data_IF_623037354465
#
_entry.id   IF_623037354465
#
_cell.length_a   1.000
_cell.length_b   1.000
_cell.length_c   1.000
_cell.angle_alpha   90.00
_cell.angle_beta   90.00
_cell.angle_gamma   90.00
#
_symmetry.space_group_name_H-M   'P 1'
#
loop_
_entity.id
_entity.type
_entity.pdbx_description
1 polymer ?
#
# COMPACT_ATOMS: atom_id res chain seq x y z
N UNK A 1 5.48 -17.22 67.45
CA UNK A 1 4.71 -17.27 68.97
C UNK A 1 4.31 -16.17 69.11
N UNK A 2 3.14 -15.48 68.52
CA UNK A 2 1.80 -15.83 69.12
C UNK A 2 1.59 -14.37 70.19
N UNK A 3 0.84 -13.76 70.68
CA UNK A 3 0.02 -13.25 70.10
C UNK A 3 -0.82 -12.27 70.46
N UNK A 4 -1.53 -11.35 69.52
CA UNK A 4 -3.10 -10.75 69.83
C UNK A 4 -2.72 -9.49 71.15
N UNK A 5 -2.92 -7.97 70.64
CA UNK A 5 -4.68 -7.86 70.60
C UNK A 5 -4.93 -5.96 69.84
N UNK A 6 -5.67 -6.16 68.68
CA UNK A 6 -6.74 -4.73 68.84
C UNK A 6 -8.19 -4.43 69.54
N UNK A 7 -8.57 -3.82 69.21
CA UNK A 7 -9.69 -2.99 68.85
C UNK A 7 -9.87 -1.19 68.51
N UNK A 8 -10.57 -0.44 67.86
CA UNK A 8 -11.55 -1.17 66.73
C UNK A 8 -11.95 0.38 65.65
N UNK A 9 -11.96 0.23 64.80
CA UNK A 9 -12.35 0.76 63.92
C UNK A 9 -13.63 1.57 63.68
N UNK A 10 -14.21 3.28 63.90
CA UNK A 10 -15.69 3.42 63.45
C UNK A 10 -15.73 3.71 61.58
N UNK A 11 -17.56 2.45 61.59
CA UNK A 11 -18.18 2.47 60.06
C UNK A 11 -18.70 3.56 59.82
N UNK A 12 -19.28 3.51 58.59
CA UNK A 12 -19.92 4.17 57.71
C UNK A 12 -21.45 4.62 58.02
N UNK A 13 -21.77 6.01 57.80
CA UNK A 13 -23.30 6.42 57.82
C UNK A 13 -23.18 7.70 57.01
N UNK A 14 -24.31 8.01 56.66
CA UNK A 14 -24.86 7.62 54.97
C UNK A 14 -25.89 9.06 54.64
N UNK A 15 -25.63 9.38 53.23
CA UNK A 15 -26.66 9.58 52.21
C UNK A 15 -27.04 11.43 51.89
N UNK A 16 -27.16 11.78 51.27
CA UNK A 16 -28.44 11.25 49.87
C UNK A 16 -28.11 12.54 48.84
N UNK A 17 -27.75 12.37 47.52
CA UNK A 17 -28.32 13.29 46.43
C UNK A 17 -27.84 13.48 45.51
N UNK A 18 -28.38 12.61 44.21
CA UNK A 18 -27.98 12.07 42.76
C UNK A 18 -27.64 13.60 42.12
N UNK A 19 -26.91 14.03 40.85
CA UNK A 19 -27.04 14.51 40.34
C UNK A 19 -26.01 13.47 38.83
N UNK A 20 -26.58 12.52 38.10
CA UNK A 20 -26.81 12.18 37.17
C UNK A 20 -26.17 13.22 35.80
N UNK A 21 -25.03 13.45 35.74
CA UNK A 21 -24.55 14.57 34.70
C UNK A 21 -24.74 13.55 33.24
N UNK A 22 -25.50 13.13 32.59
CA UNK A 22 -25.77 12.81 31.41
C UNK A 22 -25.82 13.23 30.56
N UNK A 23 -24.61 13.64 29.21
CA UNK A 23 -24.44 14.22 28.39
C UNK A 23 -25.54 14.17 27.30
N UNK A 24 -26.23 15.44 26.84
CA UNK A 24 -26.89 14.81 25.69
C UNK A 24 -26.15 14.22 24.61
N UNK A 25 -27.02 13.14 23.61
CA UNK A 25 -26.88 12.81 22.24
C UNK A 25 -27.26 14.10 21.33
N UNK A 26 -25.70 14.27 20.56
CA UNK A 26 -26.64 15.40 19.19
C UNK A 26 -27.67 14.97 18.55
N UNK A 27 -28.71 16.31 18.44
CA UNK A 27 -29.79 16.26 17.64
C UNK A 27 -29.66 16.03 16.22
N UNK A 28 -30.76 15.62 15.73
CA UNK A 28 -30.50 14.58 13.98
C UNK A 28 -30.69 16.31 13.22
N UNK A 29 -29.95 16.56 12.56
CA UNK A 29 -30.06 17.74 11.49
C UNK A 29 -31.25 17.76 10.64
N UNK A 30 -32.37 17.88 10.67
CA UNK A 30 -33.63 17.85 9.43
C UNK A 30 -33.17 18.50 8.32
N UNK A 31 -32.28 18.16 7.34
CA UNK A 31 -32.16 18.96 6.03
C UNK A 31 -34.13 18.59 5.56
N UNK A 32 -34.83 20.01 6.09
CA UNK A 32 -35.52 20.54 5.10
C UNK A 32 -36.13 20.02 4.01
N UNK A 33 -36.84 18.80 3.11
CA UNK A 33 -37.08 18.92 1.43
C UNK A 33 -38.22 20.22 1.58
N UNK A 34 -37.91 20.87 0.61
CA UNK A 34 -38.68 21.98 -0.07
C UNK A 34 -38.56 22.08 -1.45
N UNK A 35 -39.71 21.47 -1.90
CA UNK A 35 -39.97 20.89 -3.21
C UNK A 35 -41.07 22.43 -3.22
N UNK A 36 -40.05 23.28 -4.63
CA UNK A 36 -41.13 24.50 -4.78
C UNK A 36 -41.17 24.09 -6.82
N UNK A 37 -42.18 23.43 -7.03
CA UNK A 37 -42.43 23.61 -8.54
C UNK A 37 -42.08 25.24 -9.18
N UNK A 38 -41.89 25.83 -10.30
CA UNK A 38 -42.82 26.66 -11.02
C UNK A 38 -41.68 26.81 -11.98
N UNK A 39 -42.03 27.04 -13.10
CA UNK A 39 -41.72 27.95 -14.54
C UNK A 39 -40.71 27.98 -14.82
N UNK A 40 -39.55 27.53 -15.97
CA UNK A 40 -40.24 27.45 -17.15
C UNK A 40 -39.95 28.04 -18.41
N UNK A 41 -39.13 27.49 -19.39
CA UNK A 41 -38.67 27.71 -20.63
C UNK A 41 -38.11 26.67 -21.29
N UNK A 42 -38.95 26.07 -22.42
CA UNK A 42 -39.17 24.93 -23.38
C UNK A 42 -37.73 25.91 -24.68
N UNK A 43 -36.83 25.29 -24.99
CA UNK A 43 -36.27 25.48 -26.33
C UNK A 43 -36.38 23.61 -26.59
N UNK A 44 -37.82 23.48 -27.48
CA UNK A 44 -37.40 22.21 -28.43
C UNK A 44 -36.67 22.31 -29.80
N UNK A 45 -35.36 21.77 -29.60
CA UNK A 45 -34.62 21.42 -31.34
C UNK A 45 -34.43 20.28 -31.54
N UNK A 46 -34.81 19.30 -31.63
CA UNK A 46 -34.60 17.79 -32.08
C UNK A 46 -33.92 18.00 -33.30
N UNK A 47 -32.44 17.73 -33.51
CA UNK A 47 -31.48 17.28 -34.59
C UNK A 47 -30.91 16.10 -34.64
N UNK A 48 -31.68 15.09 -35.27
CA UNK A 48 -31.26 14.00 -35.00
C UNK A 48 -29.71 13.99 -36.21
N UNK A 49 -28.57 13.65 -35.95
CA UNK A 49 -27.15 13.69 -36.52
C UNK A 49 -26.93 12.85 -37.15
N UNK A 50 -27.05 12.00 -37.63
CA UNK A 50 -26.44 10.83 -38.42
C UNK A 50 -25.45 9.91 -37.78
N UNK A 51 -25.15 9.26 -37.70
CA UNK A 51 -23.89 8.46 -37.12
C UNK A 51 -22.68 8.44 -38.62
N UNK A 52 -21.79 8.99 -38.90
CA UNK A 52 -20.97 8.77 -39.94
C UNK A 52 -19.86 8.43 -39.22
N UNK A 53 -19.74 7.14 -40.09
CA UNK A 53 -18.23 6.35 -39.74
C UNK A 53 -17.48 6.97 -39.50
N UNK A 54 -16.62 6.78 -38.62
CA UNK A 54 -15.00 6.30 -38.30
C UNK A 54 -14.62 5.72 -39.22
N UNK A 55 -13.22 6.53 -39.90
CA UNK A 55 -12.17 6.31 -41.02
C UNK A 55 -11.75 5.39 -40.39
N UNK A 56 -11.40 3.84 -41.11
CA UNK A 56 -10.94 2.60 -40.99
C UNK A 56 -9.61 2.36 -40.61
N UNK A 57 -8.42 3.51 -40.43
CA UNK A 57 -7.28 3.58 -40.70
C UNK A 57 -6.75 3.16 -38.73
N UNK A 58 -7.56 3.72 -37.97
CA UNK A 58 -7.21 2.83 -36.60
C UNK A 58 -7.19 1.61 -36.25
N UNK A 59 -8.32 1.01 -36.57
CA UNK A 59 -8.40 -0.29 -36.38
C UNK A 59 -6.82 -1.57 -36.95
N UNK A 60 -6.75 -1.07 -37.67
CA UNK A 60 -5.31 -1.79 -38.61
C UNK A 60 -4.07 -1.47 -37.88
N UNK A 61 -3.63 -0.38 -36.95
CA UNK A 61 -2.55 -0.77 -36.57
C UNK A 61 -2.74 -1.00 -35.01
N UNK A 62 -4.03 -1.21 -34.44
CA UNK A 62 -4.22 -2.42 -32.94
C UNK A 62 -3.81 -3.94 -33.48
N UNK A 63 -4.46 -4.53 -34.40
CA UNK A 63 -4.43 -5.86 -34.96
C UNK A 63 -2.79 -6.33 -35.27
N UNK A 64 -1.97 -5.66 -36.14
CA UNK A 64 -0.80 -6.01 -36.71
C UNK A 64 0.25 -5.83 -35.33
N UNK A 65 0.11 -5.42 -33.84
CA UNK A 65 1.11 -6.04 -33.16
C UNK A 65 0.69 -6.87 -32.07
N UNK A 66 -0.34 -7.56 -32.19
CA UNK A 66 -0.94 -8.55 -31.50
C UNK A 66 -0.42 -10.10 -32.04
N UNK A 67 0.03 -9.98 -33.71
CA UNK A 67 -0.07 -11.58 -34.49
C UNK A 67 1.33 -11.91 -34.82
N UNK A 68 2.27 -10.73 -33.68
CA UNK A 68 3.76 -11.79 -33.83
C UNK A 68 4.60 -11.63 -32.38
N UNK A 69 3.77 -11.78 -31.49
CA UNK A 69 4.71 -11.99 -30.47
C UNK A 69 3.96 -13.35 -29.46
N UNK A 70 3.83 -14.10 -29.67
CA UNK A 70 2.92 -15.07 -27.98
C UNK A 70 3.07 -14.61 -27.50
N UNK A 71 1.74 -14.17 -26.34
CA UNK A 71 1.76 -13.40 -25.03
C UNK A 71 2.12 -14.13 -24.13
N UNK A 72 3.38 -14.37 -23.99
CA UNK A 72 4.27 -14.16 -22.50
C UNK A 72 3.88 -13.26 -21.95
N UNK A 73 3.56 -13.36 -20.70
CA UNK A 73 3.66 -12.19 -19.27
C UNK A 73 4.95 -11.77 -19.48
N UNK A 74 4.91 -10.55 -19.70
CA UNK A 74 6.71 -9.77 -19.48
C UNK A 74 7.37 -10.01 -18.11
N UNK A 75 6.78 -10.14 -16.91
CA UNK A 75 7.05 -10.67 -15.73
C UNK A 75 7.58 -12.15 -15.97
N UNK A 76 7.32 -12.90 -17.03
CA UNK A 76 7.81 -14.47 -17.07
C UNK A 76 9.05 -14.43 -18.67
N UNK A 77 8.85 -13.22 -19.64
CA UNK A 77 9.55 -12.97 -20.32
C UNK A 77 11.11 -12.71 -20.21
N UNK A 78 11.96 -13.56 -20.36
CA UNK A 78 13.70 -13.01 -20.14
C UNK A 78 13.60 -12.12 -21.08
N UNK A 79 13.00 -12.04 -22.28
CA UNK A 79 13.24 -10.85 -23.45
C UNK A 79 13.52 -9.37 -23.09
N UNK A 80 12.73 -9.48 -22.12
CA UNK A 80 12.35 -7.29 -21.26
C UNK A 80 13.44 -7.42 -20.12
N UNK A 81 14.13 -8.82 -19.78
CA UNK A 81 15.35 -8.41 -18.67
C UNK A 81 16.47 -8.13 -19.30
N UNK A 82 17.08 -7.22 -19.36
CA UNK A 82 18.51 -6.61 -19.08
C UNK A 82 18.75 -7.59 -18.58
N UNK A 83 20.19 -7.77 -19.84
CA UNK A 83 21.17 -9.28 -19.04
C UNK A 83 22.13 -8.27 -17.91
N UNK A 84 21.97 -9.32 -16.70
CA UNK A 84 23.14 -8.65 -15.68
C UNK A 84 22.16 -8.51 -14.58
N UNK A 85 21.13 -8.03 -14.55
CA UNK A 85 20.05 -7.83 -13.49
C UNK A 85 19.86 -9.56 -12.66
N UNK A 86 20.44 -9.47 -10.91
CA UNK A 86 19.89 -10.49 -10.21
C UNK A 86 18.91 -11.27 -10.67
N UNK A 87 19.00 -12.37 -10.56
CA UNK A 87 17.31 -13.22 -10.63
C UNK A 87 16.55 -12.81 -9.06
N UNK A 88 15.34 -12.75 -9.06
CA UNK A 88 14.15 -12.73 -7.91
C UNK A 88 14.35 -13.61 -7.08
N UNK A 89 14.50 -13.84 -5.78
CA UNK A 89 14.52 -14.94 -4.83
C UNK A 89 12.64 -15.61 -5.41
N UNK A 90 12.84 -16.48 -5.83
CA UNK A 90 11.29 -17.38 -5.81
C UNK A 90 11.12 -17.96 -4.95
N UNK A 91 11.51 -18.15 -3.87
CA UNK A 91 10.61 -18.48 -2.90
C UNK A 91 9.48 -17.15 -2.41
N UNK A 92 9.68 -15.66 -2.45
CA UNK A 92 9.84 -14.82 -2.15
C UNK A 92 9.03 -13.91 -3.20
N UNK A 93 8.75 -14.04 -4.72
CA UNK A 93 8.03 -14.33 -5.54
C UNK A 93 7.38 -14.97 -5.56
N UNK A 94 7.18 -16.15 -5.40
CA UNK A 94 6.17 -16.84 -5.67
C UNK A 94 4.71 -16.43 -4.26
N UNK A 95 5.28 -16.37 -3.22
CA UNK A 95 4.45 -15.92 -1.51
C UNK A 95 4.29 -14.43 -2.32
N UNK A 96 4.67 -13.25 -2.90
CA UNK A 96 4.12 -12.46 -3.17
C UNK A 96 2.96 -12.41 -4.60
N UNK A 97 2.97 -13.67 -5.32
CA UNK A 97 2.13 -13.58 -6.42
C UNK A 97 1.03 -14.29 -5.78
N UNK A 98 0.96 -14.49 -4.50
CA UNK A 98 -0.36 -15.14 -3.87
C UNK A 98 -0.76 -13.89 -3.12
N UNK A 99 0.09 -13.20 -2.03
CA UNK A 99 -0.27 -12.45 -1.02
C UNK A 99 -0.72 -10.53 -1.44
N UNK A 100 0.44 -10.20 -2.77
CA UNK A 100 0.87 -9.11 -2.97
C UNK A 100 -1.02 -8.87 -4.36
N UNK A 101 -1.53 -8.72 -3.89
CA UNK A 101 -3.00 -8.86 -4.89
C UNK A 101 -4.18 -7.99 -4.53
N UNK A 102 -5.10 -7.43 -5.27
CA UNK A 102 -6.18 -7.10 -4.68
C UNK A 102 -6.81 -7.67 -3.33
N UNK A 103 -8.19 -6.75 -2.47
CA UNK A 103 -8.45 -7.48 -1.11
C UNK A 103 -9.44 -8.51 -2.02
N UNK A 104 -9.93 -9.01 -2.71
CA UNK A 104 -10.77 -10.27 -3.18
C UNK A 104 -9.71 -11.15 -3.84
N UNK A 105 -8.60 -10.69 -3.99
CA UNK A 105 -7.83 -12.05 -5.37
C UNK A 105 -6.82 -12.48 -4.22
N UNK A 106 -6.66 -11.67 -2.90
CA UNK A 106 -5.43 -12.13 -2.53
C UNK A 106 -5.56 -13.73 -1.41
N UNK A 107 -4.43 -14.34 -1.78
CA UNK A 107 -4.91 -15.90 -1.07
C UNK A 107 -3.47 -15.96 0.10
N UNK A 108 -3.86 -16.26 1.33
CA UNK A 108 -2.95 -16.04 2.37
C UNK A 108 -2.38 -17.13 2.37
N UNK A 109 -0.83 -17.11 3.05
CA UNK A 109 0.07 -18.33 2.96
C UNK A 109 -0.30 -19.38 4.00
N UNK A 110 -0.02 -20.41 4.21
CA UNK A 110 -0.08 -21.47 4.94
C UNK A 110 1.40 -20.98 6.16
N UNK A 111 1.25 -22.21 6.89
CA UNK A 111 2.06 -21.88 8.22
C UNK A 111 3.40 -22.13 7.53
N UNK A 112 3.44 -23.50 7.14
CA UNK A 112 5.30 -23.63 6.70
C UNK A 112 5.25 -22.97 5.40
N UNK A 113 4.59 -22.22 4.79
CA UNK A 113 5.05 -21.25 3.54
C UNK A 113 5.65 -19.70 4.13
N UNK A 114 5.02 -19.51 5.02
CA UNK A 114 4.55 -18.32 5.79
C UNK A 114 6.43 -18.46 6.44
N UNK A 115 6.17 -19.42 7.30
CA UNK A 115 7.66 -19.87 8.04
C UNK A 115 9.31 -20.10 6.98
N UNK A 116 9.04 -20.23 5.71
CA UNK A 116 9.79 -20.76 4.85
C UNK A 116 9.96 -19.33 4.10
N UNK A 117 8.85 -18.71 3.78
CA UNK A 117 9.50 -17.17 3.27
C UNK A 117 10.12 -15.68 4.27
N UNK A 118 9.71 -16.18 5.72
CA UNK A 118 10.44 -15.62 6.72
C UNK A 118 11.74 -15.81 7.10
N UNK A 119 12.18 -17.34 7.20
CA UNK A 119 13.41 -18.00 7.09
C UNK A 119 13.99 -17.80 6.09
N UNK A 120 13.69 -17.27 4.54
CA UNK A 120 14.31 -17.21 3.23
C UNK A 120 14.59 -15.45 3.69
N UNK A 121 13.90 -14.31 4.19
CA UNK A 121 14.06 -13.10 4.37
C UNK A 121 15.42 -13.02 5.14
N UNK A 122 15.13 -13.71 6.19
CA UNK A 122 16.18 -13.92 7.91
C UNK A 122 17.28 -14.21 7.27
N UNK A 123 17.61 -14.86 6.66
CA UNK A 123 18.88 -15.48 6.16
C UNK A 123 19.48 -14.76 4.87
N UNK A 124 18.20 -14.57 3.83
CA UNK A 124 19.17 -13.49 3.16
C UNK A 124 19.86 -12.24 3.69
N UNK A 125 19.15 -11.16 4.28
CA UNK A 125 19.22 -10.10 5.50
C UNK A 125 20.77 -10.32 6.26
N UNK A 126 20.73 -11.59 6.53
CA UNK A 126 21.90 -11.92 7.58
C UNK A 126 23.26 -12.62 6.46
N UNK A 127 22.92 -12.19 5.33
CA UNK A 127 24.50 -12.49 3.89
C UNK A 127 24.25 -13.35 4.02
N UNK A 128 23.65 -14.94 4.25
CA UNK A 128 23.85 -16.21 4.43
C UNK A 128 23.25 -16.59 2.65
N UNK A 129 22.52 -16.34 2.08
CA UNK A 129 22.03 -16.57 0.67
C UNK A 129 23.22 -15.88 -0.17
N UNK A 130 24.11 -17.09 -0.66
CA UNK A 130 24.88 -16.56 -2.12
C UNK A 130 24.23 -16.05 -3.39
N UNK A 131 23.10 -17.23 -3.93
CA UNK A 131 22.59 -17.38 -5.26
C UNK A 131 21.27 -16.76 -4.66
N UNK A 132 21.12 -16.09 -6.05
CA UNK A 132 19.14 -15.00 -5.94
C UNK A 132 18.70 -14.37 -3.97
N UNK A 133 19.97 -13.84 -3.36
CA UNK A 133 19.51 -12.53 -2.30
C UNK A 133 17.87 -12.55 -2.38
N UNK A 134 17.14 -12.35 -1.51
CA UNK A 134 15.98 -11.07 -1.31
C UNK A 134 16.44 -9.89 -1.60
N UNK A 135 15.61 -9.19 -2.91
CA UNK A 135 16.29 -8.00 -3.22
C UNK A 135 15.30 -6.88 -2.23
N UNK A 136 15.86 -5.46 -2.57
CA UNK A 136 15.56 -4.40 -1.50
C UNK A 136 13.85 -4.03 -1.93
N UNK A 137 13.68 -4.63 -3.67
CA UNK A 137 12.36 -3.92 -4.21
C UNK A 137 11.54 -5.46 -3.77
N UNK A 138 11.55 -6.61 -3.32
CA UNK A 138 11.23 -7.87 -3.01
C UNK A 138 11.01 -7.65 -1.19
N UNK A 139 11.70 -7.39 -0.88
CA UNK A 139 11.18 -7.03 0.97
C UNK A 139 9.93 -5.78 1.18
N UNK A 140 10.35 -4.41 0.14
CA UNK A 140 9.16 -3.37 0.48
C UNK A 140 8.19 -4.16 -0.29
N UNK A 141 7.96 -4.90 -1.30
CA UNK A 141 6.74 -5.35 -1.70
C UNK A 141 5.94 -6.22 -0.85
N UNK A 142 6.73 -7.40 -0.25
CA UNK A 142 6.41 -7.89 0.39
C UNK A 142 5.89 -7.57 1.83
N UNK A 143 6.53 -6.95 1.94
CA UNK A 143 6.37 -6.68 3.71
C UNK A 143 5.15 -5.35 3.34
N UNK A 144 4.94 -4.60 2.45
CA UNK A 144 3.96 -3.74 2.11
C UNK A 144 2.49 -4.65 1.99
N UNK A 145 2.34 -5.30 1.39
CA UNK A 145 1.20 -6.32 1.09
C UNK A 145 0.75 -7.45 2.45
N UNK A 146 1.50 -7.63 3.60
CA UNK A 146 1.40 -8.10 4.83
C UNK A 146 0.97 -6.81 5.83
N UNK A 147 1.83 -5.61 5.41
CA UNK A 147 0.55 -4.59 6.40
C UNK A 147 -0.26 -4.06 5.57
N UNK A 148 -0.49 -4.24 4.75
CA UNK A 148 -2.23 -3.74 4.11
C UNK A 148 -3.10 -4.66 4.29
N UNK A 149 -2.79 -5.86 4.28
CA UNK A 149 -3.84 -6.80 4.35
C UNK A 149 -4.11 -6.84 6.36
N UNK A 150 -3.05 -6.48 7.06
CA UNK A 150 -3.30 -6.70 8.10
C UNK A 150 -4.42 -5.24 8.71
N UNK A 151 -4.19 -4.54 7.69
CA UNK A 151 -4.98 -3.26 8.41
C UNK A 151 -6.05 -2.92 7.60
N UNK A 152 -6.23 -3.51 6.12
CA UNK A 152 -7.34 -2.80 5.81
C UNK A 152 -8.51 -3.73 4.78
N UNK A 153 -8.11 -4.95 4.56
CA UNK A 153 -8.57 -5.92 3.72
C UNK A 153 -9.85 -6.52 4.63
N UNK A 154 -10.26 -7.14 4.27
CA UNK A 154 -11.33 -8.17 4.61
C UNK A 154 -11.04 -9.13 5.35
N UNK A 155 -11.33 -9.75 6.06
CA UNK A 155 -11.34 -10.81 7.08
C UNK A 155 -10.57 -12.07 6.58
N UNK A 156 -11.18 -12.79 5.40
CA UNK A 156 -11.15 -13.96 4.70
C UNK A 156 -9.56 -13.56 3.76
N UNK A 157 -9.24 -12.04 3.65
CA UNK A 157 -7.67 -11.86 3.03
C UNK A 157 -6.79 -11.56 3.84
N UNK A 158 -7.21 -11.46 4.95
CA UNK A 158 -6.29 -10.61 6.00
C UNK A 158 -4.96 -11.82 6.70
N UNK A 159 -4.53 -11.77 7.52
CA UNK A 159 -3.37 -12.65 7.88
C UNK A 159 -4.00 -14.42 8.13
N UNK A 160 -3.23 -15.10 7.78
CA UNK A 160 -3.95 -16.83 8.06
C UNK A 160 -3.57 -16.36 9.82
N UNK A 161 -3.55 -17.63 10.33
CA UNK A 161 -3.36 -17.93 11.50
C UNK A 161 -1.83 -18.35 11.27
N UNK A 162 -1.31 -19.41 10.44
CA UNK A 162 -0.04 -19.54 10.55
C UNK A 162 1.17 -18.10 9.43
N UNK A 163 0.38 -17.52 9.45
CA UNK A 163 1.74 -16.31 9.17
C UNK A 163 1.63 -15.28 10.37
N UNK A 164 0.17 -15.03 11.26
CA UNK A 164 0.54 -15.05 12.58
C UNK A 164 1.57 -15.17 13.56
N UNK A 165 1.83 -16.74 13.58
CA UNK A 165 2.55 -17.57 14.06
C UNK A 165 3.76 -17.83 13.81
N UNK A 166 4.05 -17.48 12.44
CA UNK A 166 5.36 -17.35 11.27
C UNK A 166 5.57 -15.73 11.89
N UNK A 167 5.41 -14.95 11.93
CA UNK A 167 5.58 -12.90 12.14
C UNK A 167 5.90 -13.58 13.78
N UNK A 168 5.07 -14.21 14.71
CA UNK A 168 5.80 -13.69 16.21
C UNK A 168 6.90 -14.30 16.18
N UNK A 169 7.45 -15.49 15.71
CA UNK A 169 8.76 -16.32 16.09
C UNK A 169 9.94 -15.49 15.12
N UNK A 170 9.34 -15.00 14.10
CA UNK A 170 10.73 -14.30 12.81
C UNK A 170 10.81 -12.71 13.21
N UNK A 171 9.50 -12.13 13.76
CA UNK A 171 9.88 -10.46 14.05
C UNK A 171 10.70 -10.17 15.07
N UNK A 172 11.15 -10.78 16.04
CA UNK A 172 11.73 -10.23 16.98
C UNK A 172 13.25 -9.95 16.72
N UNK A 173 13.77 -11.08 15.33
CA UNK A 173 14.94 -10.90 15.14
C UNK A 173 15.59 -10.38 13.57
N UNK A 174 14.20 -10.57 12.69
CA UNK A 174 14.10 -9.23 11.66
C UNK A 174 14.02 -7.96 12.29
N UNK A 175 13.39 -7.34 13.06
CA UNK A 175 13.75 -6.20 13.20
C UNK A 175 15.21 -5.51 13.95
N UNK A 176 15.81 -6.75 14.35
CA UNK A 176 17.36 -6.68 14.49
C UNK A 176 18.47 -6.21 13.19
N UNK A 177 17.82 -6.59 11.77
CA UNK A 177 18.68 -6.97 10.99
C UNK A 177 18.17 -5.90 9.93
N UNK A 178 16.87 -5.74 9.72
CA UNK A 178 16.27 -5.12 8.30
C UNK A 178 16.62 -3.62 8.51
N UNK A 179 16.66 -3.24 6.98
CA UNK A 179 17.09 -1.81 6.81
C UNK A 179 15.96 -0.80 7.47
N UNK A 180 16.07 0.41 8.24
CA UNK A 180 15.27 1.02 8.29
C UNK A 180 14.10 1.51 7.81
N UNK A 181 13.93 1.67 6.63
CA UNK A 181 12.76 1.64 5.28
C UNK A 181 12.08 0.24 5.71
N UNK A 182 12.57 -0.47 5.28
CA UNK A 182 11.92 -2.13 5.33
C UNK A 182 10.79 -2.22 7.11
N UNK A 183 11.49 -1.91 8.04
CA UNK A 183 10.97 -2.05 9.07
C UNK A 183 9.76 -0.79 9.07
N UNK A 184 10.34 0.29 8.74
CA UNK A 184 8.77 1.32 8.38
C UNK A 184 7.95 0.77 7.72
N UNK A 185 7.99 -0.11 6.12
CA UNK A 185 6.81 -0.49 5.60
C UNK A 185 6.08 -1.48 6.54
N UNK A 186 7.09 -2.68 7.50
CA UNK A 186 6.30 -3.84 7.37
C UNK A 186 5.88 -2.90 9.16
N UNK A 187 6.21 -1.95 9.63
CA UNK A 187 5.28 -1.72 10.92
C UNK A 187 5.27 -0.48 10.94
N UNK A 188 4.50 0.26 10.38
CA UNK A 188 4.69 1.78 10.44
C UNK A 188 4.26 2.32 11.34
N UNK A 189 3.46 2.13 12.18
CA UNK A 189 2.56 2.25 13.59
C UNK A 189 3.52 1.96 15.00
N UNK A 190 4.05 0.76 14.52
CA UNK A 190 5.00 0.45 15.85
C UNK A 190 4.28 -0.87 16.59
N UNK A 191 3.49 -1.14 15.85
CA UNK A 191 2.25 -1.99 16.52
C UNK A 191 2.10 -3.61 16.50
N UNK A 192 2.67 -4.46 15.43
CA UNK A 192 3.07 -5.28 15.03
C UNK A 192 3.08 -6.72 16.31
N UNK A 193 3.98 -6.08 17.36
CA UNK A 193 3.86 -6.80 18.40
C UNK A 193 3.82 -6.03 19.91
N UNK A 194 3.23 -5.21 19.94
CA UNK A 194 2.88 -4.38 21.61
C UNK A 194 4.16 -4.13 22.40
N UNK A 195 5.03 -3.99 21.74
CA UNK A 195 6.54 -3.34 22.14
C UNK A 195 6.81 -2.21 21.27
N UNK A 196 6.76 -1.12 21.67
CA UNK A 196 7.58 0.26 21.23
C UNK A 196 8.73 0.15 20.02
N UNK A 197 8.01 -0.02 18.98
CA UNK A 197 8.61 -0.02 17.78
C UNK A 197 8.44 1.43 17.57
N UNK A 198 9.85 2.12 17.49
CA UNK A 198 9.78 3.54 17.58
C UNK A 198 10.09 3.50 16.61
N UNK A 199 10.66 2.46 15.60
CA UNK A 199 11.54 2.84 13.74
C UNK A 199 10.32 3.58 13.01
N UNK A 200 9.33 2.52 13.04
CA UNK A 200 8.25 2.84 11.57
C UNK A 200 7.60 4.38 12.05
N UNK A 201 7.43 4.62 13.27
CA UNK A 201 6.10 5.77 13.88
C UNK A 201 7.28 7.53 13.14
N UNK A 202 8.39 6.73 13.82
CA UNK A 202 9.32 8.11 13.44
C UNK A 202 10.71 8.23 12.30
N UNK A 203 10.52 6.78 11.18
CA UNK A 203 10.74 7.06 9.99
C UNK A 203 10.28 8.21 9.14
N UNK A 204 11.02 8.98 8.60
CA UNK A 204 11.02 10.15 7.71
C UNK A 204 11.77 9.92 6.35
N UNK A 205 12.52 8.74 6.18
CA UNK A 205 13.16 8.94 4.68
C UNK A 205 13.99 10.16 4.82
N UNK A 206 14.99 9.59 3.65
CA UNK A 206 16.33 10.01 3.56
C UNK A 206 15.64 11.54 2.23
N UNK A 207 16.04 12.47 2.89
CA UNK A 207 16.22 13.43 1.76
C UNK A 207 14.85 13.89 1.07
N UNK A 208 14.47 15.15 0.61
CA UNK A 208 13.02 15.70 0.46
C UNK A 208 11.85 14.81 -0.92
N UNK A 209 12.51 13.84 -1.66
CA UNK A 209 11.82 12.81 -2.71
C UNK A 209 11.07 11.47 -1.44
N UNK A 210 12.11 11.16 -0.71
CA UNK A 210 12.05 9.85 0.43
C UNK A 210 10.60 10.50 1.48
N UNK A 211 11.04 11.79 2.13
CA UNK A 211 9.96 12.44 2.84
C UNK A 211 8.70 12.27 2.00
N UNK A 212 7.98 12.15 1.27
CA UNK A 212 7.28 13.12 0.36
C UNK A 212 6.72 11.42 0.37
N UNK A 213 7.33 10.59 -0.07
CA UNK A 213 6.83 9.07 -0.37
C UNK A 213 6.80 8.42 0.55
N UNK A 214 7.11 8.65 1.84
CA UNK A 214 6.90 8.01 3.06
C UNK A 214 5.39 8.41 3.52
N UNK A 215 4.96 10.01 3.70
CA UNK A 215 4.33 10.45 3.37
C UNK A 215 2.97 9.88 3.41
N UNK A 216 3.16 9.45 1.51
CA UNK A 216 2.02 8.92 0.85
C UNK A 216 1.90 7.54 1.46
N UNK A 217 2.96 7.08 1.42
CA UNK A 217 3.08 5.39 2.10
C UNK A 217 2.26 4.89 2.99
N UNK A 218 2.36 6.07 4.19
CA UNK A 218 1.44 6.03 5.29
C UNK A 218 0.21 6.17 5.20
N UNK A 219 -0.55 6.65 4.54
CA UNK A 219 -1.73 6.52 3.51
C UNK A 219 -1.95 5.40 3.22
N UNK A 220 -0.91 5.03 2.16
CA UNK A 220 -1.26 3.68 1.31
C UNK A 220 -1.60 2.30 1.83
N UNK A 221 -0.12 2.12 3.17
CA UNK A 221 -0.46 1.23 3.80
C UNK A 221 -1.21 0.79 4.71
N UNK A 222 -2.04 2.09 4.90
CA UNK A 222 -3.62 2.20 6.03
C UNK A 222 -4.70 1.64 5.26
N UNK A 223 -4.34 1.55 3.84
CA UNK A 223 -5.64 1.00 2.16
C UNK A 223 -6.14 2.00 2.34
N UNK A 224 -5.47 3.38 1.99
CA UNK A 224 -5.94 4.56 1.63
C UNK A 224 -5.26 5.18 -0.12
N UNK A 225 -6.07 5.70 -0.55
CA UNK A 225 -5.92 6.43 -1.97
C UNK A 225 -5.02 8.05 -1.51
N UNK A 226 -4.63 8.17 -2.84
CA UNK A 226 -3.90 9.45 -2.79
C UNK A 226 -4.71 10.34 -3.45
N UNK A 227 -4.53 11.86 -3.54
CA UNK A 227 -4.81 12.85 -3.95
C UNK A 227 -4.15 12.56 -5.60
N UNK A 228 -5.19 13.36 -6.62
CA UNK A 228 -4.00 13.43 -7.83
C UNK A 228 -2.76 13.91 -7.43
N UNK A 229 -2.71 15.32 -7.05
CA UNK A 229 -1.24 16.11 -7.03
C UNK A 229 -0.37 15.56 -6.09
N UNK A 230 -0.66 14.60 -5.36
CA UNK A 230 -0.17 14.10 -4.49
C UNK A 230 1.06 12.61 -5.04
N UNK A 231 0.00 12.06 -5.95
CA UNK A 231 0.61 11.13 -6.74
C UNK A 231 1.60 11.44 -7.88
N UNK A 232 1.03 12.62 -8.45
CA UNK A 232 1.98 13.69 -9.31
C UNK A 232 3.11 13.58 -9.31
N UNK A 233 3.06 14.68 -7.68
CA UNK A 233 4.62 14.51 -7.15
C UNK A 233 5.29 13.78 -6.47
N UNK A 234 4.93 12.80 -6.15
CA UNK A 234 5.35 11.78 -5.47
C UNK A 234 6.34 10.84 -6.84
N UNK A 235 5.78 10.51 -7.78
CA UNK A 235 6.15 9.74 -9.06
C UNK A 235 7.38 10.75 -9.66
N UNK A 236 7.18 12.32 -10.09
CA UNK A 236 8.04 13.11 -10.06
C UNK A 236 9.28 13.12 -9.71
N UNK A 237 9.25 12.74 -8.34
CA UNK A 237 10.49 12.90 -7.70
C UNK A 237 10.96 12.05 -7.28
N UNK A 238 10.70 10.50 -7.39
CA UNK A 238 11.15 9.15 -7.45
C UNK A 238 11.67 8.65 -8.68
N UNK A 239 10.27 8.36 -9.73
CA UNK A 239 11.08 8.00 -11.05
C UNK A 239 12.42 8.50 -11.50
N UNK A 240 12.99 7.40 -11.56
CA UNK A 240 14.53 7.63 -12.65
C UNK A 240 14.07 7.80 -14.11
N UNK A 241 13.27 9.58 -14.68
CA UNK A 241 12.81 9.53 -15.84
C UNK A 241 13.55 10.83 -16.16
N UNK A 242 14.85 10.93 -16.77
CA UNK A 242 14.58 12.15 -17.33
C UNK A 242 16.30 12.14 -17.56
N UNK A 243 16.68 12.97 -18.53
CA UNK A 243 17.95 13.11 -19.43
C UNK A 243 19.44 13.28 -18.39
N UNK A 244 19.25 14.25 -17.34
CA UNK A 244 19.98 14.58 -16.14
C UNK A 244 19.87 13.99 -14.70
N UNK A 245 20.01 12.54 -15.32
CA UNK A 245 20.39 11.09 -14.09
C UNK A 245 21.78 11.48 -12.85
N UNK A 246 21.04 12.86 -12.15
CA UNK A 246 21.52 13.23 -10.81
C UNK A 246 20.71 12.29 -10.02
N UNK A 247 20.96 10.75 -10.18
CA UNK A 247 19.78 10.12 -9.77
C UNK A 247 19.41 10.52 -7.76
N UNK A 248 18.27 10.57 -7.73
CA UNK A 248 17.71 10.82 -6.50
C UNK A 248 17.76 9.24 -5.93
N UNK A 249 18.85 8.66 -5.62
CA UNK A 249 18.64 7.36 -4.73
C UNK A 249 17.52 7.14 -4.14
N UNK A 250 16.39 6.70 -4.22
CA UNK A 250 15.11 6.48 -3.77
C UNK A 250 15.36 5.07 -3.30
N UNK A 251 15.15 4.71 -2.16
CA UNK A 251 15.45 3.24 -1.70
C UNK A 251 14.46 2.62 -2.78
N UNK A 252 14.76 1.58 -3.32
CA UNK A 252 13.88 0.44 -4.20
C UNK A 252 12.77 -0.03 -3.30
N UNK A 253 12.83 -0.37 -2.12
CA UNK A 253 11.56 -0.66 -1.20
C UNK A 253 10.55 -0.09 -0.95
N UNK A 254 11.47 1.61 -1.11
CA UNK A 254 10.17 2.32 -0.44
C UNK A 254 9.30 2.45 -1.85
N UNK A 255 10.03 2.28 -3.38
CA UNK A 255 9.23 2.76 -4.51
C UNK A 255 8.29 1.29 -4.49
N UNK A 256 9.06 0.23 -4.35
CA UNK A 256 8.08 -1.28 -4.53
C UNK A 256 6.74 -1.77 -3.84
N UNK A 257 7.73 -1.03 -2.28
CA UNK A 257 6.26 -0.37 -1.77
C UNK A 257 4.97 -0.02 -1.80
N UNK A 258 4.98 1.47 -2.94
CA UNK A 258 4.35 1.99 -3.19
C UNK A 258 3.54 1.90 -4.15
N UNK A 259 4.20 1.40 -5.57
CA UNK A 259 3.66 0.46 -6.46
C UNK A 259 3.10 -1.04 -5.72
N UNK A 260 3.02 -1.16 -5.42
CA UNK A 260 2.74 -2.89 -4.99
C UNK A 260 1.57 -2.17 -3.97
N UNK A 261 1.68 -1.14 -3.51
CA UNK A 261 0.48 -0.54 -2.16
C UNK A 261 -0.71 -0.40 -3.33
N UNK A 262 -0.66 0.43 -3.91
CA UNK A 262 -1.21 0.90 -4.75
C UNK A 262 -2.10 -0.03 -5.68
N UNK A 263 -1.73 -0.51 -6.20
CA UNK A 263 -2.52 -1.85 -6.77
C UNK A 263 -2.92 -2.43 -6.08
N UNK A 264 -2.37 -2.86 -4.50
CA UNK A 264 -3.39 -3.74 -3.82
C UNK A 264 -4.39 -2.89 -3.55
N UNK A 265 -4.82 -1.72 -3.31
CA UNK A 265 -5.71 -0.90 -2.56
C UNK A 265 -6.96 -0.79 -4.29
N UNK A 266 -6.87 -0.79 -4.98
CA UNK A 266 -6.78 -1.07 -6.72
C UNK A 266 -7.50 0.47 -6.93
N UNK A 267 -6.14 0.96 -7.79
CA UNK A 267 -6.16 2.42 -8.06
C UNK A 267 -7.71 3.54 -8.42
N UNK A 268 -7.04 4.17 -8.00
CA UNK A 268 -8.52 4.91 -8.39
C UNK A 268 -8.21 5.62 -9.87
N UNK A 269 -9.56 6.00 -10.87
CA UNK A 269 -9.42 6.87 -11.39
C UNK A 269 -8.19 8.60 -11.54
N UNK A 270 -8.53 8.89 -10.68
CA UNK A 270 -7.80 9.98 -9.81
C UNK A 270 -5.66 9.21 -10.39
N UNK A 271 -5.96 8.52 -9.39
CA UNK A 271 -4.15 8.11 -9.18
C UNK A 271 -4.00 7.71 -10.52
N UNK A 272 -4.59 6.71 -11.56
CA UNK A 272 -4.53 6.46 -13.04
C UNK A 272 -4.10 7.70 -13.79
N UNK A 273 -4.79 8.38 -13.56
CA UNK A 273 -4.65 9.81 -14.52
C UNK A 273 -3.59 10.77 -14.04
N UNK A 274 -3.14 10.53 -12.90
CA UNK A 274 -1.96 11.06 -12.64
C UNK A 274 -0.23 10.52 -12.81
N UNK A 275 -0.49 8.93 -12.71
CA UNK A 275 0.47 7.78 -13.40
C UNK A 275 0.31 8.67 -14.52
N UNK A 276 -0.76 8.64 -15.86
CA UNK A 276 -0.55 8.98 -17.38
C UNK A 276 0.21 10.46 -17.60
N UNK A 277 0.01 11.62 -16.25
CA UNK A 277 0.44 13.00 -16.67
C UNK A 277 1.47 13.08 -16.24
N UNK A 278 1.95 12.21 -15.37
CA UNK A 278 3.60 12.26 -15.19
C UNK A 278 4.30 11.45 -16.14
N UNK A 279 3.99 10.73 -16.94
CA UNK A 279 4.63 9.85 -17.53
C UNK A 279 4.85 10.60 -18.81
N UNK A 280 3.33 11.41 -19.78
CA UNK A 280 3.33 12.51 -20.69
C UNK A 280 4.34 13.51 -21.11
N UNK A 281 4.14 14.59 -19.48
CA UNK A 281 4.46 15.67 -19.37
C UNK A 281 5.93 15.30 -19.64
N UNK A 282 7.03 14.48 -19.86
CA UNK A 282 8.08 14.28 -20.36
C UNK A 282 8.10 13.78 -21.93
N UNK A 283 7.45 13.37 -22.12
CA UNK A 283 7.28 12.57 -23.44
C UNK A 283 6.88 13.88 -24.72
N UNK A 284 6.15 15.08 -23.76
CA UNK A 284 5.71 16.54 -24.58
C UNK A 284 7.52 16.99 -24.56
N UNK A 285 8.10 16.84 -24.20
CA UNK A 285 8.98 17.88 -24.64
C UNK A 285 10.23 17.62 -25.07
N UNK A 286 10.60 16.05 -25.00
CA UNK A 286 11.27 15.01 -26.44
C UNK A 286 10.68 15.18 -27.88
N UNK A 287 9.82 16.07 -28.21
CA UNK A 287 9.42 15.90 -29.72
C UNK A 287 10.08 17.90 -29.80
N UNK A 288 10.54 18.34 -29.26
CA UNK A 288 10.83 19.82 -29.80
C UNK A 288 12.72 19.67 -30.04
N UNK A 289 13.35 18.87 -30.78
CA UNK A 289 14.40 19.05 -31.49
C UNK A 289 13.93 18.69 -33.01
#
# INVERSE_FOLDING_TARGET
MNSLLRPPLPGPTPSLSARRMVSPPPAPVRVSSAALAGSGRRCRLGLAVAASAAPSWMEEAGVAVLEEGGRRNPSVSDSYRPAGLPRPNATVLEAQARVCTGPAQTRPLGEEQAMRVLDTILRSAMGELKEEPVSSAQLGAFFAGMTIRSNSFPEATQWSEGERRAMSIFWPRLVQILPPEVKFIADPEGTIMGANGLTGPRYVGQGTGEMRLVGALREVLAGGHLGYEEVQCVLKDILPIGPSSDLTVTSEALLAAFLIGQRMNRETDRELKAYCLAFDDELGNSRKN
#
